data_IF_706807612124
#
_entry.id   IF_706807612124
#
_cell.length_a   1.000
_cell.length_b   1.000
_cell.length_c   1.000
_cell.angle_alpha   90.00
_cell.angle_beta   90.00
_cell.angle_gamma   90.00
#
_symmetry.space_group_name_H-M   'P 1'
#
loop_
_entity.id
_entity.type
_entity.pdbx_description
1 polymer ?
#
# COMPACT_ATOMS: atom_id res chain seq x y z
N UNK A 1 10.02 10.75 -10.02
CA UNK A 1 8.54 11.09 -9.40
C UNK A 1 7.89 11.78 -8.36
N UNK A 2 7.82 12.18 -8.51
CA UNK A 2 7.14 13.65 -6.99
C UNK A 2 5.60 13.44 -7.33
N UNK A 3 4.90 13.87 -5.83
CA UNK A 3 3.70 13.88 -5.48
C UNK A 3 3.51 14.26 -4.25
N UNK A 4 1.88 13.90 -3.97
CA UNK A 4 1.80 13.87 -2.70
C UNK A 4 1.65 12.90 -1.91
N UNK A 5 2.14 12.63 -0.54
CA UNK A 5 2.04 11.45 -0.36
C UNK A 5 0.44 10.77 -0.55
N UNK A 6 0.30 9.63 -1.11
CA UNK A 6 -1.08 8.69 -1.52
C UNK A 6 -1.25 8.86 -2.79
N UNK A 7 -0.16 9.62 -3.83
CA UNK A 7 -0.33 9.54 -5.17
C UNK A 7 -0.72 8.54 -6.08
N UNK A 8 -0.13 7.38 -5.59
CA UNK A 8 -0.08 6.41 -6.03
C UNK A 8 1.80 5.82 -6.84
N UNK A 9 3.14 6.78 -6.04
CA UNK A 9 4.00 6.77 -6.59
C UNK A 9 4.60 5.16 -6.53
N UNK A 10 4.30 4.82 -5.30
CA UNK A 10 4.89 3.00 -5.27
C UNK A 10 3.88 2.17 -6.32
N UNK A 11 2.75 2.49 -6.76
CA UNK A 11 2.18 1.59 -7.42
C UNK A 11 2.31 1.98 -8.74
N UNK A 12 3.06 3.29 -9.30
CA UNK A 12 3.30 3.07 -10.93
C UNK A 12 4.99 2.52 -10.88
N UNK A 13 6.07 2.50 -9.79
CA UNK A 13 7.00 1.88 -9.89
C UNK A 13 6.94 0.55 -9.76
N UNK A 14 5.76 -0.27 -9.76
CA UNK A 14 5.80 -1.57 -9.06
C UNK A 14 4.91 -1.94 -10.95
N UNK A 15 4.55 -1.27 -11.30
CA UNK A 15 3.69 -1.48 -12.56
C UNK A 15 4.90 -1.41 -13.77
N UNK A 16 5.96 -0.30 -13.50
CA UNK A 16 6.78 -0.30 -14.36
C UNK A 16 7.66 -0.96 -14.03
N UNK A 17 7.99 -1.85 -13.01
CA UNK A 17 8.62 -3.01 -12.44
C UNK A 17 8.14 -3.87 -13.22
N UNK A 18 6.94 -4.33 -13.03
CA UNK A 18 6.82 -5.18 -13.71
C UNK A 18 6.94 -5.64 -15.69
N UNK A 19 6.45 -4.35 -16.38
CA UNK A 19 6.16 -4.09 -17.58
C UNK A 19 8.40 -4.33 -18.02
N UNK A 20 8.69 -3.78 -17.39
CA UNK A 20 10.18 -3.78 -17.42
C UNK A 20 11.24 -4.92 -16.90
N UNK A 21 10.51 -6.36 -16.64
CA UNK A 21 10.88 -7.45 -16.23
C UNK A 21 12.39 -8.10 -17.08
N UNK A 22 11.98 -7.92 -18.43
CA UNK A 22 13.00 -8.77 -19.50
C UNK A 22 13.84 -7.73 -20.27
N UNK A 23 13.94 -6.43 -19.52
CA UNK A 23 14.70 -5.25 -20.64
C UNK A 23 16.12 -5.08 -20.19
N UNK A 24 16.50 -5.62 -18.62
CA UNK A 24 17.81 -5.58 -18.16
C UNK A 24 18.48 -6.86 -18.08
N UNK A 25 19.65 -7.12 -18.37
CA UNK A 25 20.20 -8.29 -18.46
C UNK A 25 20.37 -8.93 -16.89
N UNK A 26 20.53 -7.94 -15.62
CA UNK A 26 20.44 -8.41 -14.28
C UNK A 26 18.91 -8.46 -13.52
N UNK A 27 17.76 -7.81 -15.08
CA UNK A 27 16.44 -8.04 -14.45
C UNK A 27 16.13 -6.40 -13.54
N UNK A 28 14.81 -6.20 -12.99
CA UNK A 28 14.56 -5.24 -12.46
C UNK A 28 14.89 -5.83 -10.42
N UNK A 29 15.37 -4.70 -9.69
CA UNK A 29 15.68 -4.42 -8.55
C UNK A 29 14.60 -3.52 -8.23
N UNK A 30 14.34 -3.83 -6.88
CA UNK A 30 13.67 -3.32 -6.07
C UNK A 30 14.15 -2.98 -5.04
N UNK A 31 14.28 -1.39 -4.31
CA UNK A 31 15.19 -0.81 -3.69
C UNK A 31 13.79 0.22 -2.29
N UNK A 32 13.98 -0.18 -1.25
CA UNK A 32 13.51 1.39 -0.37
C UNK A 32 14.83 2.01 -0.14
N UNK A 33 14.28 3.61 0.18
CA UNK A 33 15.25 4.73 0.33
C UNK A 33 15.16 5.02 1.47
N UNK A 34 13.97 4.79 2.11
CA UNK A 34 13.80 5.30 3.57
C UNK A 34 14.62 5.17 4.37
N UNK A 35 15.60 6.39 5.37
CA UNK A 35 16.21 6.24 6.11
C UNK A 35 17.74 5.68 5.77
N UNK A 36 17.33 5.82 4.25
CA UNK A 36 19.16 5.19 3.68
C UNK A 36 20.09 6.17 3.21
N UNK A 37 21.18 5.67 3.00
CA UNK A 37 22.49 6.44 2.26
C UNK A 37 22.64 6.23 1.19
N UNK A 38 23.48 6.67 0.04
CA UNK A 38 23.54 6.30 -0.81
C UNK A 38 24.63 4.86 -0.86
N UNK A 39 25.17 4.80 0.11
CA UNK A 39 25.98 4.11 0.12
C UNK A 39 25.33 2.63 0.87
N UNK A 40 24.11 2.50 1.53
CA UNK A 40 23.13 1.50 2.16
C UNK A 40 23.02 0.94 0.88
N UNK A 41 22.52 2.32 -0.13
CA UNK A 41 21.46 1.98 -1.30
C UNK A 41 22.32 0.66 -2.73
N UNK A 42 24.02 1.01 -2.62
CA UNK A 42 25.02 0.56 -3.14
C UNK A 42 24.89 -0.85 -2.68
N UNK A 43 25.02 -1.18 -1.38
CA UNK A 43 24.78 -2.52 -0.54
C UNK A 43 23.89 -3.15 -0.99
N UNK A 44 22.46 -2.46 -0.63
CA UNK A 44 21.46 -3.18 -1.10
C UNK A 44 21.16 -3.42 -2.69
N UNK A 45 21.82 -2.71 -3.90
CA UNK A 45 21.26 -3.18 -4.70
C UNK A 45 22.54 -4.70 -5.20
N UNK A 46 23.98 -4.48 -4.70
CA UNK A 46 24.70 -5.46 -4.25
C UNK A 46 24.40 -6.87 -3.98
N UNK A 47 23.78 -7.01 -2.93
CA UNK A 47 23.03 -7.77 -1.95
C UNK A 47 21.75 -8.47 -2.90
N UNK A 48 21.30 -8.02 -3.78
CA UNK A 48 20.04 -8.18 -4.19
C UNK A 48 20.76 -9.14 -5.80
N UNK A 49 21.31 -8.26 -6.57
CA UNK A 49 21.93 -8.66 -7.85
C UNK A 49 22.71 -10.15 -7.57
N UNK A 50 23.56 -10.06 -6.62
CA UNK A 50 24.81 -10.84 -6.62
C UNK A 50 24.35 -11.87 -5.31
N UNK A 51 23.26 -11.96 -4.52
CA UNK A 51 22.71 -12.78 -3.64
C UNK A 51 23.79 -13.32 -2.97
N UNK A 52 24.25 -12.20 -1.98
CA UNK A 52 25.02 -12.30 -1.41
C UNK A 52 24.77 -11.88 -0.06
N UNK A 53 24.12 -12.26 1.00
CA UNK A 53 23.74 -12.18 2.21
C UNK A 53 24.60 -12.37 3.09
N UNK A 54 24.95 -11.19 3.98
CA UNK A 54 26.12 -11.10 4.94
C UNK A 54 27.53 -10.86 4.42
N UNK A 55 27.69 -10.80 3.21
CA UNK A 55 28.78 -10.25 2.74
C UNK A 55 29.31 -8.76 2.18
N UNK A 56 29.79 -8.15 3.02
CA UNK A 56 30.10 -6.56 3.25
C UNK A 56 31.47 -6.28 2.56
N UNK A 57 31.46 -6.11 1.37
CA UNK A 57 32.75 -5.83 0.52
C UNK A 57 33.24 -4.33 1.02
N UNK A 58 34.41 -4.26 0.56
CA UNK A 58 34.90 -2.77 0.94
C UNK A 58 34.43 -1.61 -0.44
N UNK A 59 34.66 -0.33 -0.25
CA UNK A 59 34.18 0.59 -0.85
C UNK A 59 34.42 0.16 -1.70
N UNK A 60 36.02 0.08 -2.62
CA UNK A 60 36.63 0.21 -3.82
C UNK A 60 35.90 -1.29 -4.41
N UNK A 61 36.08 -2.16 -3.67
CA UNK A 61 35.13 -3.70 -4.24
C UNK A 61 33.89 -3.74 -4.69
N UNK A 62 33.16 -2.82 -3.52
CA UNK A 62 31.52 -2.44 -3.85
C UNK A 62 31.27 -2.03 -5.12
N UNK A 63 32.22 -0.57 -5.55
CA UNK A 63 31.98 0.15 -6.66
C UNK A 63 32.69 -0.76 -7.44
N UNK A 64 33.59 -1.28 -7.84
CA UNK A 64 33.81 -2.15 -8.97
C UNK A 64 32.56 -3.19 -9.24
N UNK A 65 32.00 -4.00 -8.00
CA UNK A 65 31.13 -4.76 -8.48
C UNK A 65 29.61 -3.94 -8.97
N UNK A 66 29.41 -3.02 -8.63
CA UNK A 66 28.17 -2.20 -8.87
C UNK A 66 27.96 -1.29 -10.20
N UNK A 67 29.08 -1.21 -10.45
CA UNK A 67 29.78 -0.31 -11.92
C UNK A 67 29.08 -1.29 -13.10
N UNK A 68 29.02 -3.10 -12.90
CA UNK A 68 29.27 -3.58 -14.03
C UNK A 68 27.63 -4.41 -13.99
N UNK A 69 27.06 -3.64 -12.69
CA UNK A 69 25.18 -3.88 -13.09
C UNK A 69 24.43 -3.38 -13.87
N UNK A 70 23.59 -4.43 -15.07
CA UNK A 70 22.97 -4.01 -15.69
C UNK A 70 21.69 -3.91 -14.88
N UNK A 71 20.75 -3.11 -14.37
CA UNK A 71 19.67 -3.03 -13.82
C UNK A 71 18.83 -2.64 -14.10
N UNK A 72 17.26 -2.45 -14.32
CA UNK A 72 16.31 -1.62 -14.12
C UNK A 72 16.02 -1.17 -12.38
N UNK A 73 16.67 -0.33 -11.87
CA UNK A 73 16.57 0.01 -10.56
C UNK A 73 15.38 0.40 -9.94
N UNK A 74 14.52 0.37 -9.06
CA UNK A 74 13.08 1.09 -8.67
C UNK A 74 13.90 1.46 -7.62
N UNK A 75 13.41 2.81 -7.14
CA UNK A 75 13.54 3.45 -5.32
C UNK A 75 12.23 3.79 -5.19
N UNK A 76 12.39 3.40 -4.54
CA UNK A 76 10.79 3.95 -3.27
C UNK A 76 11.10 4.70 -2.34
N UNK A 77 10.15 5.49 -2.18
CA UNK A 77 10.70 6.79 -0.73
C UNK A 77 12.12 6.84 -0.48
N UNK A 78 12.54 8.00 -1.62
CA UNK A 78 14.07 8.23 -1.62
C UNK A 78 14.14 9.24 -0.87
N UNK A 79 14.88 9.82 0.16
CA UNK A 79 15.07 10.91 0.81
C UNK A 79 16.49 11.76 0.07
N UNK A 80 17.26 10.92 -0.46
CA UNK A 80 18.73 11.56 -0.56
C UNK A 80 18.47 12.26 -1.68
N UNK A 81 19.02 13.61 -1.74
CA UNK A 81 19.31 13.97 -3.13
C UNK A 81 20.65 14.91 -3.22
N UNK A 82 20.87 16.19 -4.36
CA UNK A 82 22.10 16.27 -5.02
C UNK A 82 23.34 15.11 -5.06
N UNK A 83 24.37 16.20 -4.39
CA UNK A 83 25.63 14.81 -4.26
C UNK A 83 25.76 13.59 -4.10
N UNK A 84 24.71 13.37 -3.19
CA UNK A 84 24.42 11.80 -2.88
C UNK A 84 23.66 10.82 -4.00
N UNK A 85 22.54 11.42 -4.89
CA UNK A 85 22.22 10.95 -5.39
C UNK A 85 22.85 10.74 -6.58
N UNK A 86 23.56 11.72 -7.15
CA UNK A 86 24.72 11.98 -8.50
C UNK A 86 26.06 10.87 -7.89
N UNK A 87 26.47 10.36 -6.70
CA UNK A 87 26.99 9.30 -6.35
C UNK A 87 26.66 7.84 -6.84
N UNK A 88 24.97 8.11 -6.23
CA UNK A 88 24.74 6.42 -6.13
C UNK A 88 25.01 6.46 -8.03
N UNK A 89 24.23 7.39 -8.65
CA UNK A 89 23.71 7.25 -10.19
C UNK A 89 25.57 7.39 -11.28
N UNK A 90 26.34 7.93 -10.57
CA UNK A 90 27.77 7.79 -10.87
C UNK A 90 28.71 6.81 -10.67
N UNK A 91 27.85 5.83 -10.04
CA UNK A 91 28.70 4.12 -9.18
C UNK A 91 28.18 3.52 -9.93
N UNK A 92 26.98 3.89 -10.81
CA UNK A 92 26.06 2.19 -11.22
C UNK A 92 25.79 3.13 -12.95
N UNK A 93 27.08 2.96 -14.08
CA UNK A 93 26.89 3.74 -14.93
C UNK A 93 25.67 2.49 -15.72
N UNK A 94 25.39 1.14 -15.86
CA UNK A 94 24.53 0.75 -16.68
C UNK A 94 23.38 0.52 -15.96
N UNK A 95 23.05 0.92 -14.86
CA UNK A 95 21.79 0.87 -14.62
C UNK A 95 20.66 2.01 -15.06
N UNK A 96 19.39 1.97 -15.41
CA UNK A 96 18.50 2.81 -15.69
C UNK A 96 17.78 2.86 -14.15
N UNK A 97 17.28 4.04 -13.47
CA UNK A 97 16.86 4.66 -12.47
C UNK A 97 15.42 5.00 -12.95
N UNK A 98 14.70 4.71 -11.43
CA UNK A 98 13.18 5.11 -11.51
C UNK A 98 12.88 5.23 -10.28
N UNK A 99 12.71 6.85 -9.34
CA UNK A 99 12.95 7.28 -8.53
C UNK A 99 11.68 7.55 -7.78
N UNK A 100 11.16 7.44 -6.64
CA UNK A 100 10.28 8.00 -6.03
C UNK A 100 10.44 8.93 -5.02
N UNK A 101 10.91 10.01 -5.06
CA UNK A 101 11.81 11.06 -4.07
C UNK A 101 10.35 11.12 -2.73
N UNK A 102 10.94 10.67 -1.56
CA UNK A 102 10.01 11.41 -0.49
C UNK A 102 9.59 12.82 -0.55
N UNK A 103 8.32 13.26 0.09
CA UNK A 103 8.07 14.52 -0.28
C UNK A 103 8.80 15.68 0.34
N UNK A 104 9.97 14.91 1.44
CA UNK A 104 10.63 16.48 1.91
C UNK A 104 12.51 15.86 1.19
N UNK A 105 12.54 15.18 0.29
CA UNK A 105 13.34 15.29 -0.24
C UNK A 105 14.37 16.33 -0.55
N UNK A 106 15.65 16.88 -0.63
CA UNK A 106 16.53 17.39 -1.27
C UNK A 106 16.19 17.63 -2.94
N UNK A 107 16.22 18.33 -4.09
CA UNK A 107 16.31 18.39 -5.13
C UNK A 107 17.40 17.76 -5.56
N UNK A 108 17.40 16.83 -6.62
CA UNK A 108 18.35 16.20 -7.59
C UNK A 108 19.34 17.89 -8.10
N UNK A 109 20.67 17.31 -8.15
CA UNK A 109 21.67 18.11 -8.39
C UNK A 109 21.50 18.26 -9.92
N UNK A 110 21.80 19.74 -10.04
CA UNK A 110 21.67 20.07 -11.05
C UNK A 110 21.89 19.74 -12.47
N UNK A 111 23.17 18.74 -12.28
CA UNK A 111 24.01 17.54 -13.51
C UNK A 111 23.28 16.53 -13.23
N UNK A 112 22.55 15.84 -12.30
CA UNK A 112 21.73 14.33 -12.46
C UNK A 112 20.56 14.75 -14.00
N UNK A 113 21.30 13.77 -14.68
CA UNK A 113 20.39 13.81 -15.81
C UNK A 113 19.13 13.18 -15.62
N UNK A 114 18.17 13.80 -14.73
CA UNK A 114 17.19 12.95 -14.32
C UNK A 114 15.54 13.75 -14.93
N UNK A 115 14.94 13.21 -15.29
CA UNK A 115 13.68 13.51 -15.60
C UNK A 115 12.02 13.49 -14.99
N UNK A 116 11.74 14.66 -14.46
CA UNK A 116 10.98 15.06 -12.53
C UNK A 116 9.61 14.51 -13.62
N UNK A 117 8.57 13.88 -13.40
CA UNK A 117 7.48 13.45 -13.37
C UNK A 117 6.83 13.87 -12.32
N UNK A 118 5.60 14.56 -12.35
CA UNK A 118 5.21 14.87 -11.37
C UNK A 118 3.36 14.33 -11.37
N UNK A 119 3.23 13.10 -10.38
CA UNK A 119 2.12 13.04 -10.26
C UNK A 119 1.31 13.40 -9.20
N UNK A 120 0.05 14.32 -10.56
CA UNK A 120 -1.13 14.63 -9.37
C UNK A 120 -2.21 13.41 -9.19
N UNK A 121 -3.53 13.92 -9.05
CA UNK A 121 -4.84 13.12 -7.98
C UNK A 121 -5.10 12.60 -10.28
N UNK A 122 -5.71 11.66 -9.43
CA UNK A 122 -6.63 11.03 -10.30
C UNK A 122 -7.92 11.92 -11.15
N UNK A 123 -8.23 12.10 -12.36
CA UNK A 123 -9.22 12.71 -12.75
C UNK A 123 -10.69 11.25 -12.33
N UNK A 124 -11.36 12.29 -12.27
CA UNK A 124 -13.09 12.18 -11.31
C UNK A 124 -13.67 10.62 -11.75
N UNK A 125 -13.57 10.11 -13.25
CA UNK A 125 -13.87 9.08 -13.51
C UNK A 125 -12.86 7.79 -13.17
N UNK A 126 -11.74 7.92 -13.04
CA UNK A 126 -10.57 6.82 -12.70
C UNK A 126 -10.73 7.05 -11.32
N UNK A 127 -10.96 7.67 -10.45
CA UNK A 127 -11.19 7.79 -8.97
C UNK A 127 -12.55 6.70 -8.88
N UNK A 128 -13.67 7.00 -9.46
CA UNK A 128 -14.93 6.36 -9.36
C UNK A 128 -14.43 4.74 -9.57
N UNK A 129 -13.93 4.55 -10.59
CA UNK A 129 -13.50 3.25 -10.66
C UNK A 129 -12.46 2.57 -9.95
N UNK A 130 -11.21 3.22 -9.56
CA UNK A 130 -11.06 2.86 -8.46
C UNK A 130 -11.55 2.19 -7.30
N UNK A 131 -12.55 3.33 -6.92
CA UNK A 131 -13.27 2.73 -5.65
C UNK A 131 -14.32 1.62 -5.89
N UNK A 132 -14.60 1.47 -7.30
CA UNK A 132 -15.53 0.31 -7.86
C UNK A 132 -14.49 -0.75 -7.52
N UNK A 133 -13.16 -0.75 -7.85
CA UNK A 133 -12.36 -1.73 -8.14
C UNK A 133 -11.88 -2.26 -6.58
N UNK A 134 -12.08 -1.18 -5.64
CA UNK A 134 -12.15 -1.93 -4.27
C UNK A 134 -13.49 -2.32 -3.29
N UNK A 135 -14.29 -1.62 -3.54
CA UNK A 135 -15.91 -2.34 -3.30
C UNK A 135 -15.95 -3.68 -3.96
N UNK A 136 -15.94 -3.83 -5.58
CA UNK A 136 -15.95 -5.20 -6.16
C UNK A 136 -17.37 -5.19 -6.34
N UNK A 137 -17.92 -4.28 -6.82
CA UNK A 137 -19.12 -4.30 -7.41
C UNK A 137 -19.63 -2.52 -7.88
N UNK A 138 -20.82 -2.37 -8.65
CA UNK A 138 -20.58 -1.09 -8.88
C UNK A 138 -21.87 -0.24 -8.14
N UNK A 139 -20.90 0.91 -7.74
CA UNK A 139 -21.64 2.08 -7.08
C UNK A 139 -23.42 2.59 -7.71
N UNK A 140 -23.63 2.51 -6.43
CA UNK A 140 -25.24 2.82 -6.09
C UNK A 140 -24.90 4.49 -6.76
N UNK A 141 -26.20 4.85 -7.49
CA UNK A 141 -26.62 6.42 -7.09
C UNK A 141 -25.73 7.03 -6.19
N UNK A 142 -26.21 7.08 -4.36
CA UNK A 142 -26.16 7.68 -3.52
C UNK A 142 -24.28 7.66 -3.55
N UNK A 143 -23.76 6.58 -3.29
CA UNK A 143 -22.25 6.22 -3.17
C UNK A 143 -21.28 6.89 -4.29
N UNK A 144 -21.92 7.37 -5.88
CA UNK A 144 -21.31 8.01 -7.12
C UNK A 144 -21.43 9.60 -6.69
N UNK A 145 -22.61 9.98 -6.23
CA UNK A 145 -22.99 11.30 -5.57
C UNK A 145 -21.96 11.45 -4.75
N UNK A 146 -21.68 10.60 -3.78
CA UNK A 146 -20.60 11.03 -2.09
C UNK A 146 -19.68 10.77 -3.08
N UNK A 147 -18.89 10.02 -4.04
CA UNK A 147 -17.34 9.84 -4.52
C UNK A 147 -16.89 11.07 -5.52
N UNK A 148 -18.08 11.88 -6.12
CA UNK A 148 -18.17 13.23 -6.90
C UNK A 148 -17.52 13.89 -5.81
N UNK A 149 -18.57 14.51 -4.88
CA UNK A 149 -17.86 15.31 -3.80
C UNK A 149 -16.53 15.15 -3.25
N UNK A 150 -16.17 13.74 -2.95
CA UNK A 150 -14.71 13.35 -1.86
C UNK A 150 -14.03 13.48 -3.03
N UNK A 151 -13.80 13.58 -4.17
CA UNK A 151 -13.44 14.16 -5.49
C UNK A 151 -12.96 15.44 -5.71
N UNK A 152 -13.65 16.34 -5.19
CA UNK A 152 -13.24 17.55 -5.22
C UNK A 152 -12.62 18.09 -3.80
N UNK A 153 -12.87 17.55 -2.72
CA UNK A 153 -12.26 17.78 -1.20
C UNK A 153 -10.70 16.96 -0.99
N UNK A 154 -10.45 15.86 -2.08
CA UNK A 154 -9.22 14.95 -1.91
C UNK A 154 -8.21 14.96 -2.94
N UNK A 155 -8.55 16.22 -3.76
CA UNK A 155 -8.41 16.65 -5.11
C UNK A 155 -7.77 15.36 -5.98
N UNK A 156 -8.54 14.22 -6.26
CA UNK A 156 -8.43 12.98 -6.87
C UNK A 156 -6.92 12.11 -6.25
N UNK A 157 -6.84 12.44 -4.89
CA UNK A 157 -5.73 11.19 -4.70
C UNK A 157 -5.92 9.77 -4.27
N UNK A 158 -5.32 9.19 -5.26
CA UNK A 158 -5.71 7.47 -5.17
C UNK A 158 -6.10 6.72 -3.58
N UNK A 159 -4.80 7.35 -3.17
CA UNK A 159 -5.10 6.29 -1.12
C UNK A 159 -6.43 6.84 -1.02
N UNK A 160 -6.84 7.63 -1.10
CA UNK A 160 -8.16 8.62 -0.56
C UNK A 160 -9.77 7.45 -0.94
N UNK A 161 -9.33 7.43 -1.90
CA UNK A 161 -10.51 6.49 -2.86
C UNK A 161 -10.32 4.97 -2.71
N UNK A 162 -9.04 4.44 -2.38
CA UNK A 162 -8.92 2.99 -1.75
C UNK A 162 -9.24 2.72 -0.05
N UNK A 163 -8.97 3.84 0.94
CA UNK A 163 -9.13 3.98 2.05
C UNK A 163 -10.90 3.98 1.89
N UNK A 164 -11.08 5.10 0.95
CA UNK A 164 -13.15 5.41 1.37
C UNK A 164 -13.90 4.23 0.26
N UNK A 165 -13.14 3.45 -0.07
CA UNK A 165 -13.75 1.78 -1.08
C UNK A 165 -13.63 1.07 0.40
N UNK A 166 -12.87 1.24 1.01
CA UNK A 166 -12.62 0.12 2.14
C UNK A 166 -13.41 0.42 3.48
N UNK A 167 -13.90 1.89 3.53
CA UNK A 167 -15.23 2.72 4.34
C UNK A 167 -16.28 1.97 3.91
N UNK A 168 -16.60 1.84 2.65
CA UNK A 168 -18.16 1.24 2.20
C UNK A 168 -18.21 -0.30 2.23
N UNK A 169 -16.98 -0.66 2.01
CA UNK A 169 -16.83 -2.35 2.20
C UNK A 169 -17.06 -2.72 3.96
N UNK A 170 -16.98 -1.91 4.68
CA UNK A 170 -16.94 -2.39 6.57
C UNK A 170 -18.53 -2.25 5.99
N UNK A 171 -19.10 -0.63 5.68
CA UNK A 171 -20.72 -0.22 5.56
C UNK A 171 -21.75 -1.64 5.23
N UNK A 172 -20.81 -1.93 4.44
CA UNK A 172 -21.64 -3.15 3.34
C UNK A 172 -21.82 -4.75 4.37
N UNK A 173 -20.58 -4.74 5.27
CA UNK A 173 -20.63 -5.59 6.24
C UNK A 173 -21.23 -5.74 7.30
N UNK A 174 -20.93 -4.45 7.86
CA UNK A 174 -22.11 -4.23 8.92
C UNK A 174 -24.00 -3.77 8.50
N UNK A 175 -24.12 -3.88 7.40
CA UNK A 175 -25.72 -3.97 6.79
C UNK A 175 -26.26 -5.70 6.51
N UNK A 176 -25.26 -5.91 6.56
CA UNK A 176 -25.66 -7.20 5.93
C UNK A 176 -25.54 -8.24 7.36
N UNK A 177 -25.53 -7.82 8.11
CA UNK A 177 -25.54 -8.36 9.73
C UNK A 177 -24.69 -9.83 9.94
N UNK A 178 -24.67 -10.49 11.05
CA UNK A 178 -24.20 -11.54 12.02
C UNK A 178 -24.49 -12.75 10.93
N UNK A 179 -25.50 -12.87 10.90
CA UNK A 179 -26.58 -13.93 10.12
C UNK A 179 -25.41 -14.57 8.50
N UNK A 180 -25.43 -13.55 7.83
CA UNK A 180 -24.77 -13.85 6.53
C UNK A 180 -23.64 -14.93 6.23
N UNK A 181 -22.91 -14.57 7.39
CA UNK A 181 -21.76 -15.85 6.97
C UNK A 181 -21.80 -17.02 7.77
N UNK A 182 -22.69 -17.37 8.55
CA UNK A 182 -22.88 -18.80 9.47
C UNK A 182 -23.22 -19.57 8.38
N UNK A 183 -22.95 -19.82 7.05
CA UNK A 183 -22.96 -21.38 5.91
C UNK A 183 -22.06 -22.29 7.04
N UNK A 184 -22.20 -22.54 8.03
CA UNK A 184 -21.08 -23.65 9.05
C UNK A 184 -22.78 -24.74 8.90
N UNK A 185 -23.66 -24.30 9.06
CA UNK A 185 -24.62 -25.60 9.42
C UNK A 185 -24.79 -26.49 8.59
N UNK A 186 -24.41 -26.99 7.49
CA UNK A 186 -23.97 -27.98 6.72
C UNK A 186 -24.11 -29.21 7.45
N UNK A 187 -24.20 -29.85 8.73
CA UNK A 187 -23.60 -31.24 9.23
C UNK A 187 -24.67 -31.20 10.10
N UNK A 188 -26.37 -30.81 9.83
CA UNK A 188 -27.12 -31.40 10.72
C UNK A 188 -28.15 -31.44 9.97
N UNK A 189 -28.67 -32.97 9.16
CA UNK A 189 -29.52 -33.09 8.56
C UNK A 189 -30.96 -32.84 9.36
N UNK A 190 -31.68 -32.29 8.74
CA UNK A 190 -33.02 -31.57 9.23
C UNK A 190 -34.16 -33.13 9.04
N UNK A 191 -34.86 -33.13 10.28
CA UNK A 191 -35.83 -34.13 10.06
C UNK A 191 -36.81 -34.03 8.76
N UNK A 192 -37.31 -34.92 8.53
CA UNK A 192 -38.35 -34.82 7.13
C UNK A 192 -39.61 -33.96 7.43
N UNK A 193 -40.29 -34.33 8.42
CA UNK A 193 -41.26 -33.90 9.24
C UNK A 193 -40.88 -32.50 10.15
N UNK A 194 -40.09 -31.80 9.75
CA UNK A 194 -39.70 -30.24 10.76
C UNK A 194 -40.88 -29.20 9.38
N UNK A 195 -41.61 -28.33 10.70
CA UNK A 195 -42.56 -27.34 9.56
C UNK A 195 -41.75 -26.20 9.30
N UNK A 196 -41.82 -25.71 7.92
CA UNK A 196 -40.95 -24.52 7.61
C UNK A 196 -40.72 -23.62 8.53
N UNK A 197 -39.48 -23.49 8.51
CA UNK A 197 -38.85 -22.38 9.17
C UNK A 197 -39.87 -21.15 9.03
N UNK A 198 -39.77 -20.63 10.01
CA UNK A 198 -40.79 -18.95 9.98
C UNK A 198 -39.48 -17.84 9.63
N UNK A 199 -39.92 -17.81 8.37
CA UNK A 199 -39.13 -16.68 7.91
C UNK A 199 -38.81 -15.25 9.13
N UNK A 200 -38.49 -15.34 9.87
CA UNK A 200 -38.17 -14.16 10.95
C UNK A 200 -37.83 -12.95 10.00
N UNK A 201 -39.50 -11.85 10.25
CA UNK A 201 -39.30 -10.73 10.20
C UNK A 201 -37.55 -9.93 9.78
N UNK A 202 -37.22 -9.69 8.86
CA UNK A 202 -35.76 -9.12 8.99
C UNK A 202 -35.78 -7.71 9.98
N UNK A 203 -35.03 -8.19 10.99
CA UNK A 203 -34.71 -7.05 11.80
C UNK A 203 -35.17 -5.72 11.46
N UNK A 204 -35.48 -4.56 11.49
CA UNK A 204 -35.60 -3.26 11.38
C UNK A 204 -34.18 -2.94 11.66
N UNK A 205 -33.28 -3.13 10.99
CA UNK A 205 -31.77 -2.45 11.56
C UNK A 205 -31.60 -1.14 10.31
N UNK A 206 -31.94 -0.10 10.90
CA UNK A 206 -31.80 0.75 10.07
C UNK A 206 -30.10 1.12 9.54
N UNK A 207 -30.26 0.72 7.96
CA UNK A 207 -29.33 0.69 6.94
C UNK A 207 -27.89 1.79 7.73
N UNK A 208 -27.26 1.69 7.66
CA UNK A 208 -26.06 2.65 8.31
C UNK A 208 -25.79 3.66 7.14
N UNK A 209 -25.57 5.21 7.60
CA UNK A 209 -25.95 6.11 6.74
C UNK A 209 -24.34 5.72 6.05
N UNK A 210 -24.16 6.25 4.92
CA UNK A 210 -22.79 6.91 4.05
C UNK A 210 -21.88 7.73 5.03
N UNK A 211 -20.39 7.36 4.76
CA UNK A 211 -19.34 8.51 5.95
C UNK A 211 -20.08 9.60 5.32
N UNK A 212 -19.83 10.52 6.20
CA UNK A 212 -19.86 11.64 6.04
C UNK A 212 -18.59 12.63 4.53
N UNK A 213 -18.61 13.45 4.27
CA UNK A 213 -17.51 14.21 3.46
C UNK A 213 -16.15 14.32 4.31
N UNK A 214 -16.15 14.84 5.52
CA UNK A 214 -15.24 14.51 6.06
C UNK A 214 -14.09 13.17 6.76
N UNK A 215 -15.63 12.30 7.07
CA UNK A 215 -14.63 10.97 7.10
C UNK A 215 -14.14 10.43 6.06
N UNK A 216 -14.89 11.20 4.96
CA UNK A 216 -14.12 10.43 3.56
C UNK A 216 -12.78 11.11 3.36
N UNK A 217 -12.79 11.95 3.35
CA UNK A 217 -11.31 12.86 3.49
C UNK A 217 -10.41 12.62 4.14
N UNK A 218 -10.65 12.05 5.83
CA UNK A 218 -9.72 11.60 6.52
C UNK A 218 -10.09 10.13 7.09
N UNK A 219 -10.21 8.82 6.59
CA UNK A 219 -10.63 8.06 6.80
C UNK A 219 -10.21 6.94 7.80
N UNK A 220 -8.49 7.33 8.02
CA UNK A 220 -7.71 6.58 8.39
C UNK A 220 -8.34 6.27 10.19
N UNK A 221 -8.88 7.29 10.88
CA UNK A 221 -9.43 7.25 12.46
C UNK A 221 -10.62 6.13 12.25
N UNK A 222 -11.60 6.50 11.45
CA UNK A 222 -12.93 5.60 11.29
C UNK A 222 -12.28 4.49 10.84
N UNK A 223 -11.27 3.81 9.56
CA UNK A 223 -10.82 2.55 9.16
C UNK A 223 -10.37 1.87 10.64
N UNK A 224 -9.53 2.81 11.36
CA UNK A 224 -8.83 2.11 12.63
C UNK A 224 -9.28 1.88 13.88
N UNK A 225 -10.89 2.39 14.04
CA UNK A 225 -11.93 2.42 15.12
C UNK A 225 -12.58 1.04 14.88
N UNK A 226 -12.56 0.08 13.49
CA UNK A 226 -13.30 -0.91 12.87
C UNK A 226 -13.11 -2.01 12.93
N UNK A 227 -11.15 -1.74 13.13
CA UNK A 227 -10.36 -2.73 13.07
C UNK A 227 -10.46 -3.98 14.32
N UNK A 228 -10.03 -4.94 13.86
CA UNK A 228 -9.63 -6.04 15.08
C UNK A 228 -8.97 -5.57 16.27
N UNK A 229 -8.79 -6.03 17.13
CA UNK A 229 -7.61 -5.36 18.58
C UNK A 229 -6.42 -6.00 17.67
N UNK A 230 -6.59 -7.07 17.75
CA UNK A 230 -5.17 -7.66 16.90
C UNK A 230 -4.52 -6.58 16.01
N UNK A 231 -4.91 -6.22 15.04
CA UNK A 231 -4.98 -5.03 13.84
C UNK A 231 -5.00 -3.48 14.29
N UNK A 232 -5.43 -3.46 15.53
CA UNK A 232 -5.55 -1.48 15.93
C UNK A 232 -3.68 -1.80 16.77
N UNK A 233 -3.77 -2.77 17.53
CA UNK A 233 -2.47 -3.22 18.59
C UNK A 233 -0.73 -3.02 17.24
N UNK A 234 -1.02 -3.71 16.00
CA UNK A 234 -0.11 -3.85 15.32
C UNK A 234 0.04 -2.08 14.61
N UNK A 235 -0.98 -1.71 14.69
CA UNK A 235 -0.87 -0.03 13.82
C UNK A 235 -0.25 0.81 14.87
N UNK A 236 -0.33 0.46 16.38
CA UNK A 236 -0.09 1.21 17.18
C UNK A 236 1.16 0.94 17.37
N UNK A 237 1.95 -0.11 17.14
CA UNK A 237 3.35 -0.33 16.91
C UNK A 237 3.95 0.35 15.79
N UNK A 238 3.00 0.13 14.79
CA UNK A 238 3.62 0.80 13.57
C UNK A 238 4.17 2.18 13.91
N UNK A 239 2.90 2.98 14.12
CA UNK A 239 2.81 4.36 14.75
C UNK A 239 4.37 5.10 15.46
N UNK A 240 4.40 3.72 16.36
CA UNK A 240 5.57 4.01 17.43
C UNK A 240 6.81 3.73 16.77
N UNK A 241 7.23 3.06 15.64
CA UNK A 241 8.14 3.06 15.25
C UNK A 241 8.57 3.70 13.84
N UNK A 242 6.99 4.92 13.82
CA UNK A 242 7.43 6.18 12.94
C UNK A 242 6.99 5.80 11.41
N UNK A 243 6.28 4.12 11.06
CA UNK A 243 5.55 3.61 10.07
C UNK A 243 6.03 2.65 9.92
N UNK A 244 6.96 2.06 9.82
CA UNK A 244 7.61 0.65 9.99
C UNK A 244 6.75 -0.28 10.79
N UNK A 245 6.43 -1.25 9.93
CA UNK A 245 5.54 -2.55 10.63
C UNK A 245 6.99 -3.46 11.10
N UNK A 246 6.54 -3.80 12.39
CA UNK A 246 7.13 -5.46 12.78
C UNK A 246 7.18 -6.66 12.45
N UNK A 247 8.41 -7.06 11.79
CA UNK A 247 8.18 -8.49 10.96
C UNK A 247 7.61 -9.65 11.45
N UNK A 248 6.66 -9.46 10.18
CA UNK A 248 5.23 -10.68 10.81
C UNK A 248 5.58 -11.95 11.55
N UNK A 249 6.85 -12.73 12.25
CA UNK A 249 6.94 -13.69 12.98
C UNK A 249 7.45 -12.90 14.45
N UNK A 250 7.12 -11.57 14.60
CA UNK A 250 7.52 -11.22 16.11
C UNK A 250 6.18 -11.04 16.21
N UNK A 251 5.69 -10.36 15.24
CA UNK A 251 3.63 -10.02 16.08
C UNK A 251 3.14 -10.97 16.67
N UNK A 252 2.89 -12.04 16.53
CA UNK A 252 2.19 -13.20 17.70
C UNK A 252 2.59 -12.68 18.89
N UNK A 253 3.99 -12.77 19.45
CA UNK A 253 4.50 -12.51 20.44
C UNK A 253 4.44 -10.34 21.19
N UNK A 254 4.07 -9.74 19.99
CA UNK A 254 4.31 -8.59 20.22
C UNK A 254 3.03 -8.26 21.20
N UNK A 255 1.78 -8.51 19.92
CA UNK A 255 0.51 -8.58 19.78
C UNK A 255 -0.38 -9.58 20.90
N UNK A 256 0.36 -10.81 21.71
CA UNK A 256 -0.43 -11.66 22.32
C UNK A 256 -1.14 -12.06 21.78
N UNK A 257 -1.50 -12.29 20.44
CA UNK A 257 -2.46 -13.16 19.18
C UNK A 257 -2.10 -14.25 18.50
N UNK A 258 -2.08 -15.13 18.56
CA UNK A 258 -1.55 -16.39 17.55
C UNK A 258 -2.17 -16.09 16.37
N UNK A 259 -2.57 -15.37 15.90
CA UNK A 259 -3.49 -15.00 14.71
C UNK A 259 -2.87 -13.30 14.49
N UNK A 260 -1.81 -13.19 14.41
CA UNK A 260 -1.63 -11.61 14.34
C UNK A 260 -1.39 -11.31 12.79
N UNK A 261 -1.07 -12.67 12.10
CA UNK A 261 -0.79 -12.64 10.67
C UNK A 261 -2.09 -11.70 9.96
N UNK A 262 -3.23 -12.38 10.39
CA UNK A 262 -4.11 -11.76 9.73
C UNK A 262 -4.53 -10.28 10.36
N UNK A 263 -4.18 -9.92 11.28
CA UNK A 263 -3.51 -8.27 11.22
C UNK A 263 -3.34 -7.63 10.39
N UNK A 264 -2.17 -8.27 9.67
CA UNK A 264 -1.31 -7.41 8.30
C UNK A 264 -2.62 -7.19 7.09
N UNK A 265 -3.10 -8.53 6.86
CA UNK A 265 -3.86 -8.70 5.66
C UNK A 265 -5.01 -7.43 5.91
N UNK A 266 -5.51 -7.17 7.20
CA UNK A 266 -6.92 -6.97 7.27
C UNK A 266 -6.76 -4.90 7.45
N UNK A 267 -4.94 -4.62 7.82
CA UNK A 267 -4.46 -3.51 7.49
C UNK A 267 -4.33 -3.36 5.94
N UNK A 268 -3.79 -3.98 5.71
CA UNK A 268 -3.61 -3.54 3.83
C UNK A 268 -5.21 -3.62 2.87
N UNK A 269 -5.87 -4.51 3.36
CA UNK A 269 -7.07 -3.97 2.83
C UNK A 269 -8.24 -2.84 3.22
N UNK A 270 -7.73 -2.28 4.60
CA UNK A 270 -7.78 -0.80 4.33
C UNK A 270 -7.32 0.05 3.84
N UNK A 271 -5.73 0.15 3.49
CA UNK A 271 -5.17 1.12 2.73
C UNK A 271 -4.38 1.80 3.88
N UNK A 272 -4.90 1.23 4.99
CA UNK A 272 -3.78 1.30 5.89
C UNK A 272 -1.91 0.91 6.01
N UNK A 273 -1.83 0.22 5.20
CA UNK A 273 -0.28 -0.99 5.08
C UNK A 273 -0.09 -0.20 3.90
N UNK A 274 1.09 -0.51 3.36
CA UNK A 274 1.37 -0.88 2.10
C UNK A 274 2.78 -1.72 1.99
N UNK A 275 2.95 -2.21 0.96
CA UNK A 275 4.00 -3.74 0.78
C UNK A 275 5.14 -3.00 1.16
#
# INVERSE_FOLDING_TARGET
LTGQPGSGRTALLDAVAADCADLAPDGVVRLNGRGRTATDLLHALFDTVYKAPGHRPDRDELLAHVRSIGAVVTVDDLEIGGAALDELLTATPECAFLLAAASDAAAPGVDAHLEEVLLAGLGRGASLSLLEQVVERPLTEEERNWAGDLWFESEGLPLRFVQAGSLLVQRDRLNAGPDAFDDTDYFQPRPDDAPPAAAMPAADGADVPLPSLGEGAAPALLLASRLSEAARATLRFAVALGGEVPHQAHLPALVGDTHADAALGELANCGLLSP
#
